data_IF_135530885802
#
_entry.id   IF_135530885802
#
_cell.length_a   1.000
_cell.length_b   1.000
_cell.length_c   1.000
_cell.angle_alpha   90.00
_cell.angle_beta   90.00
_cell.angle_gamma   90.00
#
_symmetry.space_group_name_H-M   'P 1'
#
loop_
_entity.id
_entity.type
_entity.pdbx_description
1 polymer ?
#
# COMPACT_ATOMS: atom_id res chain seq x y z
N UNK A 1 28.07 6.57 -15.60
CA UNK A 1 27.09 6.04 -14.84
C UNK A 1 27.29 5.49 -12.78
N UNK A 2 28.12 6.56 -12.91
CA UNK A 2 28.43 7.15 -10.76
C UNK A 2 27.79 8.35 -10.19
N UNK A 3 27.38 9.49 -10.95
CA UNK A 3 26.67 10.45 -10.62
C UNK A 3 25.31 10.27 -10.30
N UNK A 4 24.21 9.27 -11.01
CA UNK A 4 23.26 9.13 -10.53
C UNK A 4 22.76 8.52 -9.49
N UNK A 5 23.61 7.48 -8.88
CA UNK A 5 23.39 7.35 -7.35
C UNK A 5 23.69 8.02 -6.20
N UNK A 6 24.33 9.16 -6.80
CA UNK A 6 24.91 10.12 -5.47
C UNK A 6 23.71 11.27 -5.42
N UNK A 7 22.92 11.63 -6.23
CA UNK A 7 21.60 12.16 -6.62
C UNK A 7 20.22 11.40 -5.62
N UNK A 8 20.35 9.91 -6.02
CA UNK A 8 19.34 9.32 -4.98
C UNK A 8 19.56 9.59 -3.27
N UNK A 9 20.97 9.69 -3.24
CA UNK A 9 21.37 9.59 -2.05
C UNK A 9 20.77 11.34 -1.32
N UNK A 10 21.28 11.89 -2.09
CA UNK A 10 21.22 13.61 -1.40
C UNK A 10 19.79 13.86 -1.29
N UNK A 11 18.80 13.18 -2.43
CA UNK A 11 16.94 13.63 -1.91
C UNK A 11 16.89 12.57 -1.07
N UNK A 12 17.33 11.20 -1.00
CA UNK A 12 17.08 10.38 0.49
C UNK A 12 17.27 10.98 2.10
N UNK A 13 18.34 11.86 2.11
CA UNK A 13 18.92 12.16 2.86
C UNK A 13 18.32 13.29 3.61
N UNK A 14 17.16 14.25 3.00
CA UNK A 14 16.78 15.34 2.75
C UNK A 14 15.20 15.15 3.36
N UNK A 15 14.58 14.27 2.87
CA UNK A 15 13.41 13.68 2.69
C UNK A 15 13.06 12.56 4.22
N UNK A 16 14.12 12.41 4.70
CA UNK A 16 13.93 11.42 5.99
C UNK A 16 14.49 12.08 7.49
N UNK A 17 14.04 13.63 7.52
CA UNK A 17 14.77 13.88 8.96
C UNK A 17 12.58 14.00 9.62
N UNK A 18 11.43 14.39 9.03
CA UNK A 18 10.21 14.86 9.41
C UNK A 18 9.84 13.52 10.26
N UNK A 19 9.95 12.49 10.12
CA UNK A 19 9.18 10.98 10.29
C UNK A 19 9.37 9.98 11.07
N UNK A 20 10.76 10.41 12.03
CA UNK A 20 11.44 10.06 13.29
C UNK A 20 10.83 9.92 14.63
N UNK A 21 10.77 8.66 15.07
CA UNK A 21 10.42 9.10 16.81
C UNK A 21 11.81 9.96 17.60
N UNK A 22 11.45 10.95 18.16
CA UNK A 22 12.49 11.81 18.44
C UNK A 22 13.69 10.79 19.09
N UNK A 23 13.77 9.59 19.82
CA UNK A 23 14.66 8.29 20.11
C UNK A 23 15.85 8.19 18.89
N UNK A 24 15.48 8.30 17.75
CA UNK A 24 16.41 7.92 16.64
C UNK A 24 17.21 9.11 16.13
N UNK A 25 16.72 10.33 16.35
CA UNK A 25 16.80 11.64 15.69
C UNK A 25 18.06 12.13 16.12
N UNK A 26 18.56 11.58 17.70
CA UNK A 26 19.84 11.54 18.64
C UNK A 26 21.03 10.74 18.11
N UNK A 27 20.43 9.95 17.11
CA UNK A 27 21.73 9.39 16.70
C UNK A 27 22.52 10.02 15.73
N UNK A 28 21.64 10.69 14.73
CA UNK A 28 22.42 11.57 13.27
C UNK A 28 22.60 12.46 13.28
N UNK A 29 22.90 13.04 14.94
CA UNK A 29 23.51 14.47 14.96
C UNK A 29 24.76 14.68 15.56
N UNK A 30 25.61 13.90 15.15
CA UNK A 30 27.65 13.84 15.52
C UNK A 30 28.01 14.28 14.36
N UNK A 31 28.87 14.97 14.60
CA UNK A 31 29.75 15.98 13.94
C UNK A 31 30.16 16.49 12.36
N UNK A 32 29.58 17.95 11.76
CA UNK A 32 30.26 18.43 11.22
C UNK A 32 31.48 19.37 11.26
N UNK A 33 32.24 17.88 11.38
CA UNK A 33 33.61 18.28 11.02
C UNK A 33 34.12 18.07 9.45
N UNK A 34 34.55 19.11 8.50
CA UNK A 34 35.15 18.70 7.51
C UNK A 34 36.24 17.93 7.62
N UNK A 35 36.86 16.94 7.57
CA UNK A 35 38.45 16.51 6.91
C UNK A 35 37.99 15.43 6.00
N UNK A 36 38.98 15.26 4.91
CA UNK A 36 39.15 14.26 3.66
C UNK A 36 39.57 13.15 4.60
N UNK A 37 38.66 11.56 4.76
CA UNK A 37 38.93 10.84 5.00
C UNK A 37 38.72 9.87 4.59
N UNK A 38 39.73 8.90 3.96
CA UNK A 38 39.66 7.50 3.68
C UNK A 38 38.22 6.57 3.54
N UNK A 39 37.58 5.42 2.78
CA UNK A 39 36.44 5.14 3.14
C UNK A 39 36.76 3.24 3.85
N UNK A 40 36.57 3.43 4.83
CA UNK A 40 36.36 2.05 5.79
C UNK A 40 35.78 1.37 5.43
N UNK A 41 35.44 0.41 5.35
CA UNK A 41 34.46 -0.64 5.56
C UNK A 41 33.87 -0.75 6.32
N UNK A 42 33.57 -0.52 7.56
CA UNK A 42 32.39 0.02 8.35
C UNK A 42 31.22 0.71 8.03
N UNK A 43 31.24 1.85 7.28
CA UNK A 43 30.06 2.46 7.10
C UNK A 43 29.05 1.30 6.24
N UNK A 44 29.40 0.38 5.38
CA UNK A 44 28.71 -0.23 4.14
C UNK A 44 28.05 -1.41 5.16
N UNK A 45 28.40 -1.88 6.26
CA UNK A 45 28.34 -2.81 7.11
C UNK A 45 27.03 -1.91 7.87
N UNK A 46 27.12 -0.74 8.26
CA UNK A 46 25.77 -0.11 9.26
C UNK A 46 24.79 -0.19 8.22
N UNK A 47 24.61 0.44 7.10
CA UNK A 47 23.58 0.44 5.93
C UNK A 47 22.77 -0.58 6.13
N UNK A 48 24.04 -1.77 5.82
CA UNK A 48 23.82 -3.34 5.41
C UNK A 48 22.86 -3.61 6.88
N UNK A 49 22.93 -3.48 7.83
CA UNK A 49 22.24 -3.83 9.25
C UNK A 49 20.92 -3.31 8.91
N UNK A 50 21.02 -1.61 8.77
CA UNK A 50 19.69 -0.86 9.01
C UNK A 50 18.49 -1.52 7.82
N UNK A 51 19.01 -1.72 6.64
CA UNK A 51 18.46 -2.68 5.60
C UNK A 51 17.73 -3.77 5.87
N UNK A 52 18.83 -5.09 6.76
CA UNK A 52 17.89 -5.94 7.34
C UNK A 52 17.18 -5.82 8.51
N UNK A 53 17.33 -4.96 9.36
CA UNK A 53 16.73 -4.43 10.36
C UNK A 53 15.14 -3.38 10.22
N UNK A 54 15.33 -3.39 8.71
CA UNK A 54 13.76 -2.67 8.32
C UNK A 54 12.95 -3.92 7.38
N UNK A 55 13.34 -4.94 7.32
CA UNK A 55 13.42 -5.84 6.26
C UNK A 55 11.47 -5.94 6.94
N UNK A 56 10.62 -5.94 8.06
CA UNK A 56 9.18 -6.45 8.72
C UNK A 56 8.14 -5.26 8.09
N UNK A 57 9.26 -3.92 7.64
CA UNK A 57 8.51 -2.74 7.28
C UNK A 57 8.68 -2.55 5.88
N UNK A 58 9.23 -3.52 5.20
CA UNK A 58 9.39 -3.12 3.46
C UNK A 58 8.06 -2.99 3.04
N UNK A 59 6.96 -3.96 3.25
CA UNK A 59 5.58 -3.85 3.01
C UNK A 59 4.71 -2.57 2.54
N UNK A 60 5.19 -2.16 3.92
CA UNK A 60 4.59 -0.86 4.43
C UNK A 60 4.78 0.31 3.79
N UNK A 61 6.70 0.31 3.90
CA UNK A 61 7.00 1.16 2.89
C UNK A 61 7.00 1.29 1.78
N UNK A 62 6.94 -0.08 0.69
CA UNK A 62 6.66 0.03 -0.60
C UNK A 62 5.73 0.51 -1.06
N UNK A 63 4.71 0.64 -0.43
CA UNK A 63 3.47 1.17 -0.54
C UNK A 63 3.47 2.81 -0.74
N UNK A 64 4.18 3.18 -0.17
CA UNK A 64 4.22 4.48 0.31
C UNK A 64 4.96 5.18 -0.55
N UNK A 65 6.06 4.24 -0.92
CA UNK A 65 7.12 4.59 -1.64
C UNK A 65 6.84 4.80 -3.33
N UNK A 66 6.05 4.09 -3.40
CA UNK A 66 5.30 3.78 -5.13
C UNK A 66 4.24 4.50 -5.24
N UNK A 67 3.49 5.37 -4.02
CA UNK A 67 2.78 6.36 -4.58
C UNK A 67 3.68 7.89 -4.97
N UNK A 68 4.40 7.85 -3.94
CA UNK A 68 5.83 8.96 -3.77
C UNK A 68 6.31 8.88 -5.19
N UNK A 69 6.97 8.04 -5.58
CA UNK A 69 7.84 7.78 -6.98
C UNK A 69 6.79 8.12 -8.17
N UNK A 70 5.65 7.89 -8.15
CA UNK A 70 4.57 8.12 -9.23
C UNK A 70 4.35 9.69 -9.09
N UNK A 71 4.04 10.04 -7.98
CA UNK A 71 4.29 11.63 -8.44
C UNK A 71 5.27 12.47 -8.50
N UNK A 72 6.13 12.15 -8.08
CA UNK A 72 7.77 12.49 -8.78
C UNK A 72 7.99 12.68 -9.92
N UNK A 73 7.45 11.53 -10.89
CA UNK A 73 7.44 12.30 -12.33
C UNK A 73 5.92 11.46 -13.13
N UNK A 74 5.79 13.09 -12.93
CA UNK A 74 4.68 13.72 -13.98
C UNK A 74 5.28 14.56 -14.86
N UNK A 75 4.98 14.22 -16.36
CA UNK A 75 5.48 15.38 -17.04
C UNK A 75 4.42 16.73 -17.35
N UNK A 76 5.04 17.55 -16.91
CA UNK A 76 4.83 18.91 -16.52
C UNK A 76 4.04 19.15 -18.05
N UNK A 77 2.86 19.02 -17.87
CA UNK A 77 2.53 20.27 -19.39
C UNK A 77 1.22 21.35 -18.66
N UNK A 78 2.43 22.47 -18.42
CA UNK A 78 2.32 24.19 -18.93
C UNK A 78 2.65 24.28 -20.16
N UNK A 79 1.62 24.79 -21.30
CA UNK A 79 2.13 25.48 -22.31
C UNK A 79 1.44 26.63 -22.53
N UNK A 80 1.53 27.55 -21.93
CA UNK A 80 1.19 28.58 -22.27
C UNK A 80 0.67 29.32 -23.31
N UNK A 81 -1.03 29.78 -23.13
CA UNK A 81 -1.23 30.54 -24.61
C UNK A 81 -1.73 31.70 -24.12
N UNK A 82 -1.50 32.90 -24.91
CA UNK A 82 -1.97 34.17 -24.38
C UNK A 82 -3.31 34.41 -25.18
N UNK A 83 -3.67 35.11 -24.13
CA UNK A 83 -5.10 35.92 -24.92
C UNK A 83 -4.92 36.89 -25.64
N UNK A 84 -5.42 37.63 -26.95
CA UNK A 84 -6.26 39.02 -26.96
C UNK A 84 -7.47 39.01 -26.91
N UNK A 85 -8.25 40.21 -26.42
CA UNK A 85 -9.22 40.69 -26.50
C UNK A 85 -9.48 41.06 -27.97
N UNK A 86 -10.89 40.42 -28.74
CA UNK A 86 -11.23 41.06 -29.13
C UNK A 86 -13.03 40.88 -29.27
N UNK A 87 -14.01 41.67 -28.76
CA UNK A 87 -15.32 41.57 -28.65
C UNK A 87 -15.60 42.78 -29.50
N UNK A 88 -17.24 43.25 -29.80
CA UNK A 88 -18.33 41.91 -30.27
C UNK A 88 -18.87 42.40 -32.12
N UNK A 89 -18.75 41.48 -32.47
CA UNK A 89 -20.02 41.27 -33.55
C UNK A 89 -20.91 39.83 -33.62
N UNK A 90 -21.86 40.05 -33.10
CA UNK A 90 -23.22 39.28 -33.81
C UNK A 90 -23.12 38.03 -34.71
N UNK A 91 -22.72 36.94 -34.18
CA UNK A 91 -23.26 35.88 -35.56
C UNK A 91 -23.81 34.43 -34.67
N UNK A 92 -24.82 34.58 -34.59
CA UNK A 92 -25.98 32.97 -34.85
C UNK A 92 -25.76 31.61 -33.96
N UNK A 93 -26.49 31.85 -32.88
CA UNK A 93 -26.76 30.00 -32.07
C UNK A 93 -26.34 29.36 -33.33
N UNK A 94 -25.25 29.05 -33.70
CA UNK A 94 -24.92 27.87 -33.97
C UNK A 94 -25.29 25.94 -33.36
N UNK A 95 -25.99 25.41 -33.10
CA UNK A 95 -26.46 24.66 -32.03
C UNK A 95 -25.41 23.50 -31.91
N UNK A 96 -25.15 23.46 -30.12
CA UNK A 96 -24.98 22.41 -29.72
C UNK A 96 -24.51 21.36 -30.85
N UNK A 97 -23.40 20.43 -30.98
CA UNK A 97 -22.96 19.13 -31.55
C UNK A 97 -23.93 18.16 -30.51
N UNK A 98 -24.88 17.18 -30.61
CA UNK A 98 -25.66 16.65 -29.94
C UNK A 98 -24.85 15.01 -29.52
N UNK A 99 -23.65 15.08 -29.54
CA UNK A 99 -23.01 14.07 -29.19
C UNK A 99 -22.12 13.92 -28.17
N UNK A 100 -21.81 15.12 -27.48
CA UNK A 100 -20.74 15.31 -26.42
C UNK A 100 -21.87 15.64 -24.67
N UNK A 101 -23.11 15.59 -24.97
CA UNK A 101 -24.17 15.28 -23.41
C UNK A 101 -23.97 14.02 -22.97
N UNK A 102 -24.28 12.66 -23.80
CA UNK A 102 -23.76 11.44 -23.35
C UNK A 102 -22.92 11.27 -22.49
N UNK A 103 -21.96 11.55 -22.89
CA UNK A 103 -20.61 11.39 -22.71
C UNK A 103 -20.20 12.05 -21.44
N UNK A 104 -20.61 13.10 -21.08
CA UNK A 104 -20.53 13.53 -19.83
C UNK A 104 -21.70 13.66 -19.17
N UNK A 105 -22.51 13.17 -19.36
CA UNK A 105 -23.59 12.42 -18.39
C UNK A 105 -23.50 11.27 -17.87
N UNK A 106 -22.88 10.38 -18.44
CA UNK A 106 -22.27 8.88 -18.37
C UNK A 106 -21.13 9.03 -17.21
N UNK A 107 -19.98 9.78 -17.10
CA UNK A 107 -19.31 10.21 -16.36
C UNK A 107 -19.45 10.65 -15.04
N UNK A 108 -20.22 11.92 -15.12
CA UNK A 108 -21.19 11.99 -13.59
C UNK A 108 -22.06 10.81 -12.89
N UNK A 109 -22.96 10.10 -13.78
CA UNK A 109 -23.64 9.17 -13.26
C UNK A 109 -22.41 7.77 -13.01
N UNK A 110 -21.55 7.75 -13.42
CA UNK A 110 -20.54 7.02 -12.80
C UNK A 110 -19.67 6.96 -11.62
N UNK A 111 -19.62 8.26 -11.51
CA UNK A 111 -19.30 8.96 -10.14
C UNK A 111 -19.85 9.47 -9.09
N UNK A 112 -21.13 9.43 -9.43
CA UNK A 112 -22.29 9.34 -8.30
C UNK A 112 -22.65 8.00 -7.88
N UNK A 113 -22.07 6.97 -8.48
CA UNK A 113 -22.46 5.53 -8.49
C UNK A 113 -21.53 5.07 -7.64
N UNK A 114 -20.33 5.56 -7.95
CA UNK A 114 -19.43 5.13 -7.05
C UNK A 114 -19.56 5.98 -5.57
N UNK A 115 -19.34 7.36 -5.46
CA UNK A 115 -19.91 7.73 -4.30
C UNK A 115 -21.18 7.50 -3.22
N UNK A 116 -21.82 6.75 -4.15
CA UNK A 116 -23.06 5.96 -3.49
C UNK A 116 -22.59 4.95 -2.83
N UNK A 117 -21.89 4.14 -3.72
CA UNK A 117 -21.16 3.14 -3.17
C UNK A 117 -19.93 2.85 -2.01
N UNK A 118 -19.46 3.81 -2.43
CA UNK A 118 -18.36 4.41 -1.21
C UNK A 118 -18.87 4.50 0.17
N UNK A 119 -20.21 5.37 0.23
CA UNK A 119 -21.13 5.68 1.59
C UNK A 119 -21.60 4.60 2.19
N UNK A 120 -21.99 3.76 1.07
CA UNK A 120 -23.08 2.06 1.69
C UNK A 120 -22.11 1.28 2.14
N UNK A 121 -20.37 1.32 1.53
CA UNK A 121 -19.25 1.01 2.39
C UNK A 121 -18.98 1.05 3.60
N UNK A 122 -18.83 2.47 3.69
CA UNK A 122 -18.53 3.15 4.93
C UNK A 122 -19.74 2.92 6.19
N UNK A 123 -21.30 2.66 5.69
CA UNK A 123 -21.81 2.39 6.56
C UNK A 123 -21.64 0.54 6.63
N UNK A 124 -21.78 0.03 5.71
CA UNK A 124 -21.28 -0.97 6.58
C UNK A 124 -20.16 -1.95 7.27
N UNK A 125 -19.11 -0.57 6.98
CA UNK A 125 -18.09 -0.99 8.39
C UNK A 125 -18.35 -0.49 9.25
N UNK A 126 -18.86 0.53 10.06
CA UNK A 126 -19.77 1.17 11.18
C UNK A 126 -20.33 0.04 11.75
N UNK A 127 -21.24 -1.06 10.78
CA UNK A 127 -21.85 -1.63 11.58
C UNK A 127 -20.95 -2.98 12.26
N UNK A 128 -20.32 -3.56 10.42
CA UNK A 128 -19.22 -4.82 10.92
C UNK A 128 -18.29 -4.81 11.32
N UNK A 129 -17.66 -3.99 11.40
CA UNK A 129 -16.12 -3.39 11.81
C UNK A 129 -15.17 -3.72 10.54
N UNK A 130 -15.60 -4.24 9.65
CA UNK A 130 -14.51 -4.13 8.28
C UNK A 130 -15.12 -3.68 7.20
N UNK A 131 -14.12 -3.93 6.16
CA UNK A 131 -14.71 -4.05 4.42
C UNK A 131 -14.93 -5.06 4.07
N UNK A 132 -15.34 -6.20 4.50
CA UNK A 132 -15.05 -7.57 4.04
C UNK A 132 -16.51 -7.91 3.27
N UNK A 133 -17.45 -6.92 2.63
CA UNK A 133 -18.83 -7.65 2.13
C UNK A 133 -18.84 -8.84 1.41
N UNK A 134 -19.21 -9.51 1.58
CA UNK A 134 -19.54 -11.04 0.72
C UNK A 134 -19.95 -10.57 -0.39
N UNK A 135 -20.00 -11.79 -1.83
CA UNK A 135 -20.61 -11.20 -2.48
C UNK A 135 -22.03 -11.26 -2.30
N UNK A 136 -22.85 -12.34 -1.57
CA UNK A 136 -23.94 -12.35 -1.49
C UNK A 136 -24.54 -11.09 -0.87
N UNK A 137 -24.32 -10.16 -0.48
CA UNK A 137 -24.85 -8.99 -0.29
C UNK A 137 -24.90 -7.65 -1.46
N UNK A 138 -24.96 -8.89 -2.48
CA UNK A 138 -25.70 -7.98 -3.09
C UNK A 138 -24.95 -7.22 -4.37
N UNK A 139 -25.55 -6.21 -4.73
CA UNK A 139 -24.51 -4.89 -5.55
C UNK A 139 -23.11 -4.30 -5.02
N UNK A 140 -23.50 -3.99 -3.98
CA UNK A 140 -22.38 -3.65 -2.54
C UNK A 140 -21.11 -4.79 -2.84
N UNK A 141 -21.19 -5.69 -2.55
CA UNK A 141 -20.63 -7.14 -2.88
C UNK A 141 -19.80 -7.11 -4.07
N UNK A 142 -20.45 -7.21 -4.65
CA UNK A 142 -19.70 -7.22 -6.05
C UNK A 142 -18.77 -6.13 -6.70
N UNK A 143 -19.72 -4.74 -6.09
CA UNK A 143 -18.72 -3.49 -6.37
C UNK A 143 -17.26 -3.67 -5.63
N UNK A 144 -17.34 -3.88 -4.43
CA UNK A 144 -15.95 -4.25 -3.40
C UNK A 144 -15.27 -5.36 -4.38
N UNK A 145 -15.88 -6.46 -4.54
CA UNK A 145 -15.12 -7.47 -5.60
C UNK A 145 -14.79 -6.64 -7.16
N UNK A 146 -15.09 -5.76 -7.47
CA UNK A 146 -14.71 -4.97 -8.72
C UNK A 146 -13.69 -3.74 -8.20
N UNK A 147 -14.01 -3.28 -7.40
CA UNK A 147 -12.77 -2.26 -6.41
C UNK A 147 -11.57 -3.22 -6.76
N UNK A 148 -11.05 -4.87 -5.99
CA UNK A 148 -10.29 -5.38 -5.75
C UNK A 148 -10.18 -5.55 -7.07
N UNK A 149 -10.75 -6.33 -8.22
CA UNK A 149 -10.29 -6.71 -9.28
C UNK A 149 -9.36 -5.06 -10.02
N UNK A 150 -10.16 -4.12 -10.24
CA UNK A 150 -9.59 -3.12 -10.78
C UNK A 150 -8.23 -2.68 -10.58
N UNK A 151 -8.00 -2.68 -8.69
CA UNK A 151 -6.98 -2.44 -8.07
C UNK A 151 -5.47 -3.12 -8.69
N UNK A 152 -5.56 -4.68 -9.06
CA UNK A 152 -4.97 -5.29 -8.90
C UNK A 152 -4.49 -5.40 -10.50
N UNK A 153 -5.68 -4.87 -11.28
CA UNK A 153 -4.91 -4.41 -12.54
C UNK A 153 -4.54 -2.97 -13.02
N UNK A 154 -4.33 -2.41 -12.31
CA UNK A 154 -3.79 -1.02 -12.37
C UNK A 154 -4.59 -0.47 -13.22
N UNK A 155 -5.85 -0.23 -12.96
CA UNK A 155 -7.21 0.66 -13.24
C UNK A 155 -7.87 1.48 -12.61
N UNK A 156 -7.59 1.04 -11.17
CA UNK A 156 -8.66 1.92 -10.19
C UNK A 156 -7.29 3.25 -10.41
N UNK A 157 -8.14 4.46 -10.77
CA UNK A 157 -7.58 5.61 -10.06
C UNK A 157 -6.82 6.43 -8.40
N UNK A 158 -6.03 6.73 -8.44
CA UNK A 158 -5.61 6.66 -7.28
C UNK A 158 -6.32 7.39 -6.16
N UNK A 159 -6.93 8.56 -6.60
CA UNK A 159 -7.93 9.05 -5.54
C UNK A 159 -8.71 7.99 -4.92
N UNK A 160 -9.48 6.84 -5.82
CA UNK A 160 -10.37 6.06 -5.15
C UNK A 160 -9.87 4.99 -4.46
N UNK A 161 -8.29 4.72 -4.92
CA UNK A 161 -7.17 3.84 -3.90
C UNK A 161 -7.18 4.81 -2.59
N UNK A 162 -6.86 6.04 -2.36
CA UNK A 162 -6.94 7.00 -1.16
C UNK A 162 -8.06 6.51 -0.22
N UNK A 163 -8.79 7.08 -0.81
CA UNK A 163 -10.25 6.92 -0.29
C UNK A 163 -11.18 5.46 0.42
N UNK A 164 -10.68 4.54 -0.23
CA UNK A 164 -10.71 3.08 0.52
C UNK A 164 -10.00 2.76 1.22
N UNK A 165 -8.69 3.23 1.16
CA UNK A 165 -7.67 3.01 2.13
C UNK A 165 -7.94 3.55 3.56
N UNK A 166 -8.35 5.53 3.17
CA UNK A 166 -8.64 5.92 4.30
C UNK A 166 -9.69 5.35 4.83
N UNK A 167 -10.43 4.32 4.80
CA UNK A 167 -11.87 3.69 5.47
C UNK A 167 -11.25 2.10 5.65
N UNK A 168 -9.69 2.07 5.94
CA UNK A 168 -9.41 0.61 6.45
C UNK A 168 -9.72 -0.71 5.07
N UNK A 169 -10.02 0.10 3.94
CA UNK A 169 -10.13 -0.97 2.87
C UNK A 169 -9.08 -2.30 2.66
N UNK A 170 -9.27 -3.36 3.36
CA UNK A 170 -7.86 -4.85 2.67
C UNK A 170 -8.52 -4.89 1.52
N UNK A 171 -7.42 -4.74 0.35
CA UNK A 171 -7.30 -5.33 -0.73
C UNK A 171 -7.35 -6.61 -1.43
N UNK A 172 -6.09 -7.28 -0.05
CA UNK A 172 -6.05 -8.82 -0.38
C UNK A 172 -6.63 -9.75 1.10
N UNK A 173 -7.59 -9.53 1.31
CA UNK A 173 -7.99 -10.38 2.75
C UNK A 173 -7.16 -11.71 2.83
N UNK A 174 -6.89 -12.51 2.05
CA UNK A 174 -6.49 -13.84 2.17
C UNK A 174 -4.73 -13.69 2.70
N UNK A 175 -4.37 -12.34 2.50
CA UNK A 175 -2.74 -12.11 2.72
C UNK A 175 -3.02 -11.66 3.77
N UNK A 176 -4.11 -10.40 4.48
CA UNK A 176 -4.28 -10.03 5.30
C UNK A 176 -4.64 -11.31 7.06
N UNK A 177 -5.51 -11.79 6.60
CA UNK A 177 -5.82 -12.97 7.63
C UNK A 177 -4.41 -14.14 8.05
N UNK A 178 -3.59 -14.06 6.80
CA UNK A 178 -2.49 -15.16 7.19
C UNK A 178 -1.27 -13.83 8.12
N UNK A 179 -1.63 -12.78 7.68
CA UNK A 179 -0.31 -12.07 8.59
C UNK A 179 -0.73 -11.83 9.90
N UNK A 180 -1.98 -12.19 10.32
CA UNK A 180 -3.10 -12.00 10.92
C UNK A 180 -2.72 -12.63 11.57
N UNK A 181 -2.81 -13.93 11.75
CA UNK A 181 -2.74 -15.40 12.64
C UNK A 181 -0.98 -15.73 12.79
N UNK A 182 -0.33 -15.31 11.93
CA UNK A 182 0.81 -15.03 12.07
C UNK A 182 1.81 -14.12 13.44
N UNK A 183 0.54 -13.34 13.17
CA UNK A 183 0.80 -12.57 14.22
C UNK A 183 0.79 -13.08 15.52
N UNK A 184 -0.82 -13.97 15.97
CA UNK A 184 -0.94 -14.41 16.97
C UNK A 184 -0.22 -15.57 17.14
N UNK A 185 0.32 -16.59 16.21
CA UNK A 185 1.41 -17.45 16.41
C UNK A 185 2.63 -16.89 17.59
N UNK A 186 3.10 -15.80 16.53
CA UNK A 186 4.10 -14.89 17.21
C UNK A 186 3.79 -14.63 19.21
N UNK A 187 2.53 -14.20 18.79
CA UNK A 187 2.40 -14.09 20.43
C UNK A 187 2.24 -15.31 21.42
N UNK A 188 1.50 -16.69 20.66
CA UNK A 188 1.74 -17.55 21.38
C UNK A 188 3.13 -18.26 21.83
N UNK A 189 3.75 -17.71 20.80
CA UNK A 189 5.22 -18.41 20.62
C UNK A 189 6.24 -17.64 22.11
N UNK A 190 5.75 -16.47 22.24
CA UNK A 190 6.19 -15.24 22.89
C UNK A 190 5.60 -15.64 24.83
N UNK A 191 4.80 -16.58 24.59
CA UNK A 191 3.62 -16.61 26.06
C UNK A 191 4.41 -18.17 26.65
N UNK A 192 4.37 -19.45 25.31
CA UNK A 192 4.38 -20.63 25.51
C UNK A 192 5.80 -20.96 24.80
N UNK A 193 6.42 -19.83 24.71
CA UNK A 193 8.58 -20.45 24.44
C UNK A 193 8.52 -21.19 23.05
N UNK A 194 7.29 -21.83 22.30
CA UNK A 194 7.53 -22.30 21.61
C UNK A 194 6.42 -22.37 20.02
N UNK A 195 6.12 -22.70 18.93
CA UNK A 195 5.13 -22.53 17.94
C UNK A 195 4.39 -24.09 18.22
N UNK A 196 4.16 -24.97 18.80
CA UNK A 196 3.76 -26.14 18.93
C UNK A 196 2.16 -26.08 19.55
N UNK A 197 1.04 -25.56 18.75
CA UNK A 197 0.02 -25.13 19.56
C UNK A 197 -1.06 -26.28 18.85
N UNK A 198 -1.48 -26.65 20.18
CA UNK A 198 -2.60 -27.64 19.95
C UNK A 198 -3.64 -27.63 19.15
N UNK A 199 -4.41 -28.47 18.78
CA UNK A 199 -5.45 -28.34 17.91
C UNK A 199 -6.91 -27.56 18.41
N UNK A 200 -6.42 -27.90 20.14
CA UNK A 200 -7.89 -27.65 20.90
C UNK A 200 -7.57 -25.96 21.41
N UNK A 201 -6.77 -25.09 20.65
CA UNK A 201 -6.18 -23.81 20.41
C UNK A 201 -7.24 -23.02 19.56
N UNK A 202 -8.47 -23.59 19.63
CA UNK A 202 -9.47 -22.92 18.34
C UNK A 202 -9.01 -22.72 16.82
N UNK A 203 -9.11 -21.52 16.60
CA UNK A 203 -8.68 -20.92 14.97
C UNK A 203 -6.99 -20.98 14.90
N UNK A 204 -6.20 -20.86 16.07
CA UNK A 204 -4.79 -20.62 15.44
C UNK A 204 -4.42 -22.37 15.63
N UNK A 205 -5.15 -23.46 16.55
CA UNK A 205 -4.22 -24.59 16.43
C UNK A 205 -5.00 -25.24 15.13
N UNK A 206 -6.05 -24.82 14.46
CA UNK A 206 -6.52 -24.93 13.37
C UNK A 206 -5.87 -24.80 12.19
N UNK A 207 -5.10 -23.56 12.35
CA UNK A 207 -4.62 -22.74 10.90
C UNK A 207 -3.04 -23.57 10.64
N UNK A 208 -2.59 -23.67 12.20
CA UNK A 208 -1.29 -24.81 12.09
C UNK A 208 -0.96 -25.50 11.82
N UNK A 209 -1.98 -26.40 11.99
CA UNK A 209 -2.53 -27.71 11.58
C UNK A 209 -2.79 -27.85 10.11
N UNK A 210 -3.43 -26.94 9.95
CA UNK A 210 -3.14 -26.91 7.93
C UNK A 210 -2.12 -26.90 7.42
N UNK A 211 -1.10 -25.71 7.77
CA UNK A 211 -0.02 -24.93 7.73
C UNK A 211 0.99 -26.24 7.72
N UNK A 212 0.66 -27.18 8.35
CA UNK A 212 1.76 -28.53 8.21
C UNK A 212 1.43 -29.52 7.07
N UNK A 213 0.11 -29.31 6.93
CA UNK A 213 -0.27 -30.54 5.66
C UNK A 213 -0.69 -29.66 4.59
N UNK A 214 -0.09 -28.53 4.45
CA UNK A 214 -0.08 -27.41 3.23
C UNK A 214 1.26 -27.80 2.72
N UNK A 215 2.22 -27.77 3.72
CA UNK A 215 3.91 -28.26 3.38
C UNK A 215 3.94 -29.62 2.88
N UNK A 216 3.20 -30.40 3.75
CA UNK A 216 3.33 -31.96 3.49
C UNK A 216 2.83 -32.18 1.95
N UNK A 217 1.72 -31.49 1.23
CA UNK A 217 1.34 -31.27 -0.01
C UNK A 217 2.55 -30.48 -0.75
N UNK A 218 3.21 -29.48 -0.86
CA UNK A 218 4.17 -28.67 -1.58
C UNK A 218 2.84 -27.84 -2.03
N UNK A 219 2.14 -27.25 -1.34
CA UNK A 219 0.90 -26.07 -1.60
C UNK A 219 1.33 -24.31 -0.76
N UNK A 220 2.06 -24.80 0.13
CA UNK A 220 2.43 -23.82 0.78
C UNK A 220 3.82 -23.11 0.09
N UNK A 221 3.52 -21.62 -0.40
CA UNK A 221 4.74 -21.20 -0.81
C UNK A 221 6.00 -20.79 -0.08
N UNK A 222 7.22 -20.72 -0.66
CA UNK A 222 8.77 -20.73 -0.22
C UNK A 222 8.72 -19.38 0.76
N UNK A 223 8.45 -17.99 0.71
CA UNK A 223 7.95 -17.06 1.26
C UNK A 223 7.77 -17.12 2.63
N UNK A 224 6.31 -18.04 2.59
CA UNK A 224 5.54 -18.62 3.98
C UNK A 224 5.79 -19.39 4.61
N UNK A 225 6.87 -20.66 4.19
CA UNK A 225 7.89 -21.23 4.33
C UNK A 225 8.70 -21.04 5.72
N UNK A 226 9.47 -19.90 4.58
CA UNK A 226 10.68 -19.22 4.91
C UNK A 226 10.46 -18.33 6.39
N UNK A 227 9.14 -17.61 6.11
CA UNK A 227 8.88 -16.68 7.36
C UNK A 227 8.57 -17.52 8.69
N UNK A 228 7.80 -18.55 8.33
CA UNK A 228 7.48 -19.87 9.50
C UNK A 228 9.18 -20.10 10.47
N UNK A 229 9.63 -20.86 9.59
CA UNK A 229 11.02 -21.00 9.86
C UNK A 229 11.78 -20.33 10.53
N UNK A 230 11.91 -18.89 9.95
CA UNK A 230 12.47 -17.61 10.18
C UNK A 230 11.82 -17.37 12.20
N UNK A 231 10.85 -18.07 12.75
CA UNK A 231 10.09 -17.94 13.81
C UNK A 231 10.46 -19.39 14.85
N UNK A 232 11.68 -20.06 14.14
CA UNK A 232 11.48 -21.74 14.30
C UNK A 232 10.41 -22.09 14.78
N UNK A 233 9.71 -22.17 13.69
CA UNK A 233 8.59 -22.86 13.56
C UNK A 233 8.83 -24.79 12.96
N UNK A 234 8.49 -25.57 13.89
CA UNK A 234 8.54 -26.87 13.68
C UNK A 234 7.31 -27.72 12.54
N UNK A 235 8.10 -28.32 11.33
CA UNK A 235 6.75 -29.21 10.63
C UNK A 235 6.54 -30.25 11.08
#
# INVERSE_FOLDING_TARGET
>A
MKALALLGFAVWRTIAASSWPSSIAAAATVSDDDDLIEADGETGNAAARMWKAAAPFRSSLLTRCRSMLRQAFAPNRQGCLQHPLVSPSRRRVVGLPSRTTSSLLLATKESDMWELRHKELTEYRDGHGDCNVPRSQGPLGNWVNRQRRCYKQGKLSDERIVRLESIGFVWNQKQQEWLDHFKELMAYKAENGDCNVPQSQGRLGKWVSNRRQEFKQGKLSDERIARLEGIGFAW
#
